data_IF_820546290929
#
_entry.id   IF_820546290929
#
_cell.length_a   1.000
_cell.length_b   1.000
_cell.length_c   1.000
_cell.angle_alpha   90.00
_cell.angle_beta   90.00
_cell.angle_gamma   90.00
#
_symmetry.space_group_name_H-M   'P 1'
#
loop_
_entity.id
_entity.type
_entity.pdbx_description
1 polymer ?
#
# COMPACT_ATOMS: atom_id res chain seq x y z
N UNK A 1 3.28 -7.18 16.19
CA UNK A 1 3.93 -6.97 14.44
C UNK A 1 4.46 -6.06 13.89
N UNK A 2 5.20 -5.46 13.99
CA UNK A 2 5.49 -4.39 13.02
C UNK A 2 5.25 -5.03 11.46
N UNK A 3 4.29 -3.94 10.99
CA UNK A 3 3.94 -4.01 9.41
C UNK A 3 4.85 -3.77 8.46
N UNK A 4 4.81 -4.08 7.37
CA UNK A 4 6.40 -3.37 6.38
C UNK A 4 5.43 -2.63 5.53
N UNK A 5 6.13 -1.88 4.50
CA UNK A 5 5.59 -1.13 3.70
C UNK A 5 5.11 -2.23 2.55
N UNK A 6 4.46 -2.21 1.73
CA UNK A 6 4.07 -2.41 1.18
C UNK A 6 4.44 -2.96 -0.70
N UNK A 7 5.71 -3.39 -1.01
CA UNK A 7 6.44 -3.30 -2.18
C UNK A 7 5.60 -4.28 -2.74
N UNK A 8 5.34 -3.86 -4.07
CA UNK A 8 4.96 -4.75 -5.30
C UNK A 8 5.60 -4.58 -6.63
N UNK A 9 6.76 -4.83 -7.18
CA UNK A 9 7.39 -4.68 -8.04
C UNK A 9 5.67 -5.31 -9.84
N UNK A 10 6.33 -4.86 -10.97
CA UNK A 10 5.45 -5.14 -11.71
C UNK A 10 4.48 -6.45 -12.09
N UNK A 11 6.09 -7.36 -12.50
CA UNK A 11 5.27 -8.85 -12.38
C UNK A 11 5.94 -9.86 -10.95
N UNK A 12 5.48 -9.47 -9.84
CA UNK A 12 5.52 -9.59 -8.63
C UNK A 12 5.40 -11.04 -8.29
N UNK A 13 6.08 -12.28 -8.60
CA UNK A 13 5.39 -13.51 -8.55
C UNK A 13 4.51 -13.68 -7.15
N UNK A 14 4.73 -12.76 -6.28
CA UNK A 14 4.22 -13.20 -4.82
C UNK A 14 2.59 -12.33 -4.78
N UNK A 15 2.33 -11.96 -5.50
CA UNK A 15 1.28 -11.23 -5.77
C UNK A 15 0.00 -11.34 -5.30
N UNK A 16 -0.19 -12.95 -5.91
CA UNK A 16 -1.81 -13.30 -5.60
C UNK A 16 -1.86 -13.81 -3.92
N UNK A 17 -0.56 -14.20 -3.42
CA UNK A 17 -0.17 -13.98 -1.87
C UNK A 17 -0.31 -13.06 -1.38
N UNK A 18 0.55 -11.76 -1.81
CA UNK A 18 0.31 -10.79 -0.88
C UNK A 18 -1.40 -9.72 -1.22
N UNK A 19 -1.94 -10.12 -2.26
CA UNK A 19 -2.90 -9.83 -2.13
C UNK A 19 -3.91 -10.34 -1.26
N UNK A 20 -4.28 -11.20 -1.37
CA UNK A 20 -4.64 -12.41 -0.37
C UNK A 20 -4.16 -12.12 1.13
N UNK A 21 -3.19 -11.80 1.55
CA UNK A 21 -3.08 -11.33 2.59
C UNK A 21 -3.20 -9.98 3.45
N UNK A 22 -3.33 -9.10 2.14
CA UNK A 22 -4.24 -7.51 2.45
C UNK A 22 -5.66 -7.79 2.57
N UNK A 23 -6.44 -8.97 1.67
CA UNK A 23 -7.80 -9.10 1.86
C UNK A 23 -8.46 -9.96 3.47
N UNK A 24 -7.03 -10.40 4.18
CA UNK A 24 -7.47 -10.77 4.99
C UNK A 24 -7.32 -9.90 6.25
N UNK A 25 -6.70 -9.06 6.07
CA UNK A 25 -6.06 -7.43 7.05
C UNK A 25 -7.73 -6.99 7.23
N UNK A 26 -8.07 -6.54 8.66
CA UNK A 26 -9.26 -5.66 8.96
C UNK A 26 -9.04 -4.22 8.46
N UNK A 27 -9.70 -3.13 8.27
CA UNK A 27 -10.06 -2.07 7.82
C UNK A 27 -8.77 -1.38 8.55
N UNK A 28 -8.92 -1.10 9.74
CA UNK A 28 -7.91 -0.26 10.59
C UNK A 28 -6.47 -0.63 9.86
N UNK A 29 -5.78 -2.38 10.12
CA UNK A 29 -4.70 -2.50 9.67
C UNK A 29 -4.42 -2.59 8.08
N UNK A 30 -6.09 -2.65 7.21
CA UNK A 30 -5.76 -2.03 5.82
C UNK A 30 -5.38 -0.28 5.66
N UNK A 31 -6.10 0.41 6.61
CA UNK A 31 -5.80 1.61 6.80
C UNK A 31 -4.20 2.18 7.16
N UNK A 32 -3.74 1.67 7.73
CA UNK A 32 -2.32 1.42 8.64
C UNK A 32 -1.28 1.38 7.44
N UNK A 33 -1.42 -0.16 7.22
CA UNK A 33 -0.58 -0.12 6.14
C UNK A 33 -0.59 0.79 4.65
N UNK A 34 -1.66 1.20 4.05
CA UNK A 34 -1.64 1.84 2.89
C UNK A 34 -0.94 3.52 3.65
N UNK A 35 -1.11 3.87 4.93
CA UNK A 35 0.36 4.82 5.09
C UNK A 35 1.58 5.18 5.33
N UNK A 36 1.75 3.58 5.55
CA UNK A 36 3.18 3.10 6.03
C UNK A 36 3.85 3.15 4.31
N UNK A 37 3.03 2.77 3.54
CA UNK A 37 3.43 2.18 2.14
C UNK A 37 3.29 3.38 1.62
N UNK A 38 2.47 4.53 1.83
CA UNK A 38 2.55 6.17 1.14
C UNK A 38 4.11 6.41 1.78
N UNK A 39 4.32 6.45 2.99
CA UNK A 39 5.51 7.25 4.04
C UNK A 39 7.21 6.58 3.31
N UNK A 40 6.89 5.09 2.77
CA UNK A 40 7.78 4.82 2.34
C UNK A 40 8.14 5.05 0.71
N UNK A 41 6.98 5.53 0.11
CA UNK A 41 6.80 5.94 -1.66
C UNK A 41 7.41 7.11 -1.55
N UNK A 42 7.35 8.45 -0.97
CA UNK A 42 7.12 9.40 0.00
C UNK A 42 9.08 9.25 -0.03
N UNK A 43 9.39 8.57 0.80
CA UNK A 43 10.87 8.46 1.42
C UNK A 43 11.79 8.35 -0.50
N UNK A 44 11.27 7.28 -0.82
CA UNK A 44 12.12 6.89 -2.21
C UNK A 44 11.70 7.81 -3.23
N UNK A 45 10.91 8.88 -3.42
CA UNK A 45 10.79 9.84 -3.90
C UNK A 45 11.97 10.87 -3.81
N UNK A 46 12.29 11.20 -2.51
CA UNK A 46 13.02 12.65 -1.91
C UNK A 46 14.87 11.60 -2.48
N UNK A 47 15.02 10.38 -2.11
CA UNK A 47 15.98 9.37 -2.39
C UNK A 47 16.17 9.84 -3.98
N UNK A 48 15.49 9.67 -5.13
CA UNK A 48 15.24 9.42 -5.96
C UNK A 48 15.32 7.61 -6.49
N UNK A 49 15.05 6.90 -5.79
CA UNK A 49 14.93 5.73 -6.07
C UNK A 49 13.45 5.28 -6.86
N UNK A 50 13.95 5.53 -8.26
CA UNK A 50 12.59 5.29 -9.25
C UNK A 50 11.62 3.84 -8.99
N UNK A 51 12.57 2.96 -9.26
CA UNK A 51 11.96 1.77 -8.95
C UNK A 51 11.30 1.23 -7.86
N UNK A 52 11.88 1.59 -6.56
CA UNK A 52 11.39 1.39 -5.01
C UNK A 52 10.00 2.05 -5.51
N UNK A 53 10.13 3.74 -5.37
CA UNK A 53 9.25 4.45 -5.72
C UNK A 53 7.92 3.80 -6.49
N UNK A 54 7.82 3.20 -7.28
CA UNK A 54 6.89 2.66 -8.53
C UNK A 54 6.96 1.39 -7.82
N UNK A 55 7.32 0.67 -7.23
CA UNK A 55 6.63 -0.33 -6.44
C UNK A 55 5.69 -0.41 -5.49
N UNK A 56 6.31 1.22 -4.43
CA UNK A 56 5.35 1.26 -3.43
C UNK A 56 4.02 2.00 -4.20
N UNK A 57 4.82 2.81 -5.15
CA UNK A 57 3.08 3.64 -5.47
C UNK A 57 2.03 2.21 -6.02
N UNK A 58 2.30 1.18 -6.53
CA UNK A 58 1.63 0.18 -6.78
C UNK A 58 1.17 -0.73 -5.36
N UNK A 59 2.09 -0.30 -4.63
CA UNK A 59 1.53 -0.89 -3.57
C UNK A 59 0.17 -0.31 -2.68
N UNK A 60 0.36 0.79 -3.23
CA UNK A 60 -0.84 2.10 -2.63
C UNK A 60 -2.22 1.68 -3.01
N UNK A 61 -1.40 1.54 -4.43
CA UNK A 61 -2.97 1.59 -5.05
C UNK A 61 -3.64 0.39 -5.20
N UNK A 62 -2.87 -1.00 -4.41
CA UNK A 62 -3.41 -2.11 -4.87
C UNK A 62 -4.82 -1.94 -3.50
N UNK A 63 -3.63 -1.41 -2.14
CA UNK A 63 -4.45 -1.24 -1.13
C UNK A 63 -5.54 -0.67 -1.12
N UNK A 64 -5.74 0.77 -2.06
CA UNK A 64 -6.82 1.42 -2.21
C UNK A 64 -8.09 0.45 -3.07
N UNK A 65 -7.80 -0.16 -3.70
CA UNK A 65 -8.41 -1.11 -4.45
C UNK A 65 -9.18 -2.16 -3.45
N UNK A 66 -8.59 -2.80 -3.01
CA UNK A 66 -8.90 -3.41 -1.63
C UNK A 66 -10.00 -3.38 -1.07
N UNK A 67 -9.64 -1.87 -0.60
CA UNK A 67 -10.14 -0.70 0.44
C UNK A 67 -11.62 -0.26 -0.47
N UNK A 68 -11.26 -0.48 -1.60
CA UNK A 68 -12.67 0.29 -2.28
C UNK A 68 -13.67 -0.88 -2.65
N UNK A 69 -12.94 -2.19 -2.90
CA UNK A 69 -14.01 -3.51 -2.96
C UNK A 69 -14.37 -3.84 -1.60
N UNK A 70 -14.83 -3.26 -0.55
CA UNK A 70 -15.45 -3.03 0.96
C UNK A 70 -15.98 -2.03 1.25
N UNK A 71 -16.07 -0.99 0.34
CA UNK A 71 -16.81 -0.08 0.26
C UNK A 71 -15.93 1.56 1.45
N UNK A 72 -14.74 1.12 2.04
CA UNK A 72 -13.87 2.29 2.19
C UNK A 72 -13.06 3.00 1.40
N UNK A 73 -13.02 4.15 1.45
CA UNK A 73 -12.61 5.36 0.97
C UNK A 73 -11.63 5.85 1.49
N UNK A 74 -9.94 5.48 1.13
CA UNK A 74 -8.72 5.97 1.23
C UNK A 74 -8.41 7.25 0.84
N UNK A 75 -8.55 8.25 0.73
CA UNK A 75 -7.84 9.20 0.06
C UNK A 75 -6.66 10.15 0.78
N UNK A 76 -5.86 10.25 0.32
CA UNK A 76 -4.60 10.91 0.44
C UNK A 76 -4.26 12.17 0.63
N UNK A 77 -5.50 12.89 0.22
CA UNK A 77 -5.77 14.33 0.78
C UNK A 77 -6.57 14.43 1.95
N UNK A 78 -7.68 13.65 2.19
CA UNK A 78 -8.14 13.29 3.30
C UNK A 78 -7.62 12.53 4.22
N UNK A 79 -6.46 12.93 5.23
CA UNK A 79 -5.96 12.56 6.29
C UNK A 79 -7.10 12.72 7.77
N UNK A 80 -7.49 11.07 7.95
CA UNK A 80 -8.29 11.50 9.40
C UNK A 80 -7.63 12.00 9.98
N UNK A 81 -7.77 13.18 10.44
CA UNK A 81 -7.18 14.06 11.33
C UNK A 81 -6.49 13.69 12.54
#
# INVERSE_FOLDING_TARGET
MQQEPLFLSENDPARGEKEAALRALDDEALGALYWLTRAAAKEAKERREMEALFSYVRGTKTIQRIAAERGLLIDARRRAG
#
